data_IF_497372237914
#
_entry.id   IF_497372237914
#
_cell.length_a   1.000
_cell.length_b   1.000
_cell.length_c   1.000
_cell.angle_alpha   90.00
_cell.angle_beta   90.00
_cell.angle_gamma   90.00
#
_symmetry.space_group_name_H-M   'P 1'
#
loop_
_entity.id
_entity.type
_entity.pdbx_description
1 polymer ?
#
# COMPACT_ATOMS: atom_id res chain seq x y z
N UNK A 1 6.26 6.46 20.52
CA UNK A 1 5.94 7.10 19.33
C UNK A 1 5.42 8.70 19.45
N UNK A 2 4.63 8.83 19.64
CA UNK A 2 3.69 10.05 19.68
C UNK A 2 4.97 10.83 20.42
N UNK A 3 5.30 10.62 21.94
CA UNK A 3 6.37 11.46 22.33
C UNK A 3 7.24 12.01 22.04
N UNK A 4 8.11 10.72 21.57
CA UNK A 4 9.17 10.69 20.41
C UNK A 4 8.94 12.14 19.76
N UNK A 5 8.29 12.07 18.53
CA UNK A 5 8.13 13.48 17.62
C UNK A 5 7.53 14.74 18.46
N UNK A 6 7.08 14.40 19.36
CA UNK A 6 6.59 15.64 20.20
C UNK A 6 8.20 16.63 20.43
N UNK A 7 8.96 15.48 21.54
CA UNK A 7 10.29 15.63 22.01
C UNK A 7 10.75 16.41 20.77
N UNK A 8 11.08 15.34 19.77
CA UNK A 8 11.87 16.58 18.13
C UNK A 8 11.36 17.60 18.43
N UNK A 9 10.21 17.36 17.81
CA UNK A 9 9.28 19.16 17.20
C UNK A 9 9.48 20.00 17.95
N UNK A 10 9.75 19.59 19.55
CA UNK A 10 10.17 21.21 21.11
C UNK A 10 11.51 21.10 20.53
N UNK A 11 12.12 20.66 20.29
CA UNK A 11 13.84 20.54 20.31
C UNK A 11 14.14 21.57 19.02
N UNK A 12 13.61 21.15 17.88
CA UNK A 12 14.00 21.57 17.05
C UNK A 12 12.95 23.32 16.28
N UNK A 13 11.83 23.42 16.53
CA UNK A 13 10.47 24.19 16.33
C UNK A 13 10.14 24.88 17.67
N UNK A 14 10.44 24.76 18.23
CA UNK A 14 9.65 25.22 19.89
C UNK A 14 8.94 24.64 20.39
N UNK A 15 8.45 24.40 21.48
CA UNK A 15 7.02 23.92 22.15
C UNK A 15 5.56 24.67 22.39
N UNK A 16 5.76 26.03 21.91
CA UNK A 16 4.91 26.71 21.99
C UNK A 16 4.01 26.30 20.63
N UNK A 17 2.46 26.93 21.20
CA UNK A 17 1.55 27.27 20.06
C UNK A 17 0.31 25.87 20.15
N UNK A 18 -0.50 25.62 19.15
CA UNK A 18 -1.02 24.75 18.60
C UNK A 18 -0.34 23.56 17.88
N UNK A 19 0.51 23.01 18.58
CA UNK A 19 0.90 21.68 18.28
C UNK A 19 -0.02 19.87 18.51
N UNK A 20 -0.43 19.85 17.14
CA UNK A 20 -1.06 18.54 17.22
C UNK A 20 -0.37 17.08 16.41
N UNK A 21 -1.00 16.50 17.15
CA UNK A 21 -0.07 15.11 16.75
C UNK A 21 -0.86 13.88 15.97
N UNK A 22 -0.73 13.42 14.63
CA UNK A 22 -1.34 12.58 14.12
C UNK A 22 -0.52 11.12 13.58
N UNK A 23 -1.43 10.62 13.29
CA UNK A 23 -0.70 8.94 12.87
C UNK A 23 -1.43 8.00 11.18
N UNK A 24 -0.81 7.86 10.56
CA UNK A 24 -1.23 6.78 9.65
C UNK A 24 -0.68 5.61 9.35
N UNK A 25 -1.59 4.55 9.24
CA UNK A 25 -0.53 3.48 9.29
C UNK A 25 -0.42 2.91 8.14
N UNK A 26 0.35 1.95 7.58
CA UNK A 26 1.26 1.02 6.32
C UNK A 26 0.19 0.14 6.31
N UNK A 27 0.05 -0.35 5.28
CA UNK A 27 -0.93 -1.14 5.10
C UNK A 27 0.10 -2.51 4.12
N UNK A 28 -1.11 -3.86 4.27
CA UNK A 28 -1.05 -5.14 3.30
C UNK A 28 -2.22 -5.54 2.96
N UNK A 29 -1.80 -5.52 1.56
CA UNK A 29 -3.04 -6.29 0.71
C UNK A 29 -2.61 -8.15 1.32
N UNK A 30 -4.05 -8.79 1.63
CA UNK A 30 -3.92 -10.03 1.76
C UNK A 30 -4.25 -11.11 0.70
N UNK A 31 -4.74 -10.50 -0.09
CA UNK A 31 -5.15 -10.96 -1.51
C UNK A 31 -5.61 -9.51 -2.32
N UNK A 32 -5.97 -10.01 -3.88
CA UNK A 32 -6.12 -9.37 -5.11
C UNK A 32 -4.90 -7.82 -5.33
N UNK A 33 -3.54 -8.61 -5.57
CA UNK A 33 -2.59 -7.81 -6.19
C UNK A 33 -3.23 -7.14 -8.08
N UNK A 34 -2.30 -6.06 -8.48
CA UNK A 34 -2.36 -5.63 -9.67
C UNK A 34 -3.81 -5.57 -9.73
N UNK A 35 -4.95 -5.61 -8.97
CA UNK A 35 -6.33 -5.76 -9.82
C UNK A 35 -7.14 -4.27 -9.28
N UNK A 36 -6.78 -3.05 -8.62
CA UNK A 36 -7.28 -2.29 -8.49
C UNK A 36 -7.16 -1.21 -9.51
N UNK A 37 -6.21 -1.13 -10.70
CA UNK A 37 -6.00 -0.02 -11.69
C UNK A 37 -6.96 -1.02 -12.89
N UNK A 38 -7.47 -1.93 -12.82
CA UNK A 38 -8.14 -3.09 -13.46
C UNK A 38 -9.68 -2.56 -13.09
N UNK A 39 -10.43 -1.98 -12.37
CA UNK A 39 -11.33 -2.22 -12.15
C UNK A 39 -11.86 -3.82 -11.00
N UNK A 40 -11.13 -4.11 -10.19
CA UNK A 40 -11.62 -5.13 -9.63
C UNK A 40 -11.57 -5.12 -8.60
N UNK A 41 -11.86 -6.13 -7.52
CA UNK A 41 -11.04 -6.13 -5.60
C UNK A 41 -9.99 -6.18 -5.61
N UNK A 42 -9.80 -5.41 -4.18
CA UNK A 42 -8.61 -5.46 -3.35
C UNK A 42 -9.05 -6.09 -1.71
N UNK A 43 -8.16 -6.84 -0.97
CA UNK A 43 -8.31 -7.15 0.50
C UNK A 43 -7.43 -6.74 1.36
N UNK A 44 -6.89 -5.28 1.33
CA UNK A 44 -6.10 -4.88 2.23
C UNK A 44 -7.07 -4.82 3.79
N UNK A 45 -5.42 -4.59 4.87
CA UNK A 45 -5.95 -4.05 6.20
C UNK A 45 -4.67 -3.32 6.56
N UNK A 46 -5.13 -2.26 7.37
CA UNK A 46 -4.19 -1.20 7.75
C UNK A 46 -3.26 -2.30 9.07
N UNK A 47 -2.22 -1.62 9.53
CA UNK A 47 -1.31 -2.03 10.24
C UNK A 47 -1.06 -1.47 11.26
N UNK A 48 -0.26 -1.94 12.53
CA UNK A 48 -0.34 -1.51 13.56
C UNK A 48 0.72 -0.47 13.51
N UNK A 49 1.75 -0.44 12.65
CA UNK A 49 2.80 0.63 12.09
C UNK A 49 2.48 1.17 11.33
N UNK A 50 3.34 2.58 11.10
CA UNK A 50 2.69 3.22 10.37
C UNK A 50 3.87 4.52 10.01
N UNK A 51 2.88 6.13 10.21
CA UNK A 51 3.72 7.36 10.15
C UNK A 51 2.85 7.98 11.15
N UNK A 52 3.92 8.45 12.16
CA UNK A 52 3.46 9.18 13.32
C UNK A 52 4.23 10.81 12.87
N UNK A 53 3.03 11.84 12.96
CA UNK A 53 3.16 13.09 12.89
C UNK A 53 3.17 14.38 13.94
N UNK A 54 4.14 15.32 13.79
CA UNK A 54 3.90 16.58 14.86
C UNK A 54 3.74 17.46 13.98
N UNK A 55 2.59 18.92 14.04
CA UNK A 55 2.58 19.71 13.42
C UNK A 55 1.91 20.31 13.71
N UNK A 56 2.19 21.91 13.17
CA UNK A 56 2.21 23.20 13.16
C UNK A 56 2.02 24.47 12.54
N UNK A 57 0.68 24.92 12.67
CA UNK A 57 0.53 26.24 11.63
C UNK A 57 1.35 27.19 12.11
N UNK A 58 2.13 27.81 10.13
CA UNK A 58 2.88 28.94 10.95
C UNK A 58 1.69 30.13 9.95
N UNK A 59 2.26 31.71 10.84
CA UNK A 59 1.50 33.15 10.16
C UNK A 59 2.19 33.38 9.03
N UNK A 60 3.41 32.44 8.19
CA UNK A 60 3.97 32.68 6.96
C UNK A 60 3.25 31.64 6.14
N UNK A 61 3.63 31.63 4.81
CA UNK A 61 4.08 30.54 3.09
C UNK A 61 4.68 29.98 3.65
N UNK A 62 6.05 29.57 4.77
CA UNK A 62 6.91 28.51 4.90
C UNK A 62 6.70 27.66 5.03
N UNK A 63 7.14 25.88 4.87
CA UNK A 63 6.92 24.81 4.40
C UNK A 63 8.80 24.13 5.48
N UNK A 64 8.68 23.83 6.82
CA UNK A 64 10.07 22.85 7.22
C UNK A 64 9.41 22.04 7.37
N UNK A 65 10.17 20.74 7.26
CA UNK A 65 10.07 19.46 6.82
C UNK A 65 11.15 19.10 8.22
N UNK A 66 10.93 17.88 8.51
CA UNK A 66 11.90 16.91 9.40
C UNK A 66 11.41 15.58 9.69
N UNK A 67 12.44 14.35 9.49
CA UNK A 67 11.72 13.27 9.18
C UNK A 67 12.85 12.25 10.60
N UNK A 68 12.61 11.81 11.44
CA UNK A 68 13.70 11.40 12.17
C UNK A 68 14.44 9.74 11.64
N UNK A 69 13.59 9.56 10.66
CA UNK A 69 13.72 8.49 9.58
C UNK A 69 15.11 9.13 8.52
N UNK A 70 15.77 10.23 8.46
CA UNK A 70 16.54 11.00 7.85
C UNK A 70 17.18 11.99 8.42
N UNK A 71 17.82 11.81 9.16
CA UNK A 71 18.25 12.54 10.55
C UNK A 71 19.56 13.58 9.66
N UNK A 72 20.44 12.97 8.80
CA UNK A 72 20.95 13.42 7.99
C UNK A 72 21.00 14.56 7.29
N UNK A 73 19.93 14.68 6.57
CA UNK A 73 19.19 15.56 5.98
C UNK A 73 18.64 17.01 6.59
N UNK A 74 18.46 16.91 7.84
CA UNK A 74 17.94 17.93 8.84
C UNK A 74 16.92 18.27 8.59
N UNK A 75 16.68 19.74 9.23
CA UNK A 75 15.19 20.60 8.58
C UNK A 75 15.47 20.68 6.82
N UNK A 76 14.35 20.21 6.42
CA UNK A 76 14.35 21.20 4.76
C UNK A 76 12.94 22.46 4.72
N UNK A 77 13.76 23.00 4.31
CA UNK A 77 13.23 24.19 4.13
C UNK A 77 12.36 23.81 2.62
N UNK A 78 10.81 24.75 2.30
CA UNK A 78 10.10 24.43 1.29
C UNK A 78 9.11 26.12 1.70
N UNK A 79 8.26 26.50 0.28
CA UNK A 79 7.18 27.30 0.46
C UNK A 79 5.74 26.80 -0.19
N UNK A 80 5.15 27.28 0.02
CA UNK A 80 3.45 27.05 -0.98
C UNK A 80 3.74 27.61 -1.36
N UNK A 81 4.56 29.04 -2.26
CA UNK A 81 4.49 29.18 -3.35
C UNK A 81 5.48 28.41 -4.57
N UNK A 82 5.87 27.70 -3.95
CA UNK A 82 7.19 26.79 -4.83
C UNK A 82 6.29 25.30 -4.88
N UNK A 83 5.30 25.09 -5.01
CA UNK A 83 5.13 23.48 -5.98
C UNK A 83 5.21 23.22 -6.92
N UNK A 84 6.74 23.01 -7.05
CA UNK A 84 7.00 22.03 -8.09
C UNK A 84 6.46 21.05 -8.56
N UNK A 85 6.26 20.70 -9.78
CA UNK A 85 5.64 19.47 -10.23
C UNK A 85 6.52 18.68 -10.56
N UNK A 86 6.63 17.06 -9.80
CA UNK A 86 7.52 16.36 -10.25
C UNK A 86 8.28 15.49 -9.06
N UNK A 87 8.86 14.55 -9.33
CA UNK A 87 9.85 14.07 -7.98
C UNK A 87 11.13 14.75 -7.94
N UNK A 88 10.89 15.68 -7.06
CA UNK A 88 12.25 16.44 -6.23
C UNK A 88 13.15 15.40 -5.81
N UNK A 89 12.71 14.38 -6.02
CA UNK A 89 14.21 13.60 -5.57
C UNK A 89 14.09 13.34 -3.64
N UNK A 90 13.17 14.15 -3.13
CA UNK A 90 13.38 14.50 -1.90
C UNK A 90 11.89 13.63 -1.24
N UNK A 91 12.34 13.13 -0.10
CA UNK A 91 11.16 12.53 0.88
C UNK A 91 9.86 13.72 0.96
N UNK A 92 9.87 15.07 1.33
CA UNK A 92 8.79 15.67 1.12
C UNK A 92 8.07 16.32 -0.13
N UNK A 93 8.08 15.34 -0.85
CA UNK A 93 7.28 15.42 -1.99
C UNK A 93 6.14 15.28 -1.88
N UNK A 94 5.96 13.62 -1.23
CA UNK A 94 4.63 13.59 -0.31
C UNK A 94 3.59 14.34 0.14
N UNK A 95 4.16 15.27 1.34
CA UNK A 95 3.40 16.09 1.98
C UNK A 95 3.16 16.89 1.07
N UNK A 96 3.98 17.58 0.44
CA UNK A 96 3.53 18.46 -0.90
C UNK A 96 2.68 18.76 -1.83
N UNK A 97 2.88 17.29 -2.20
CA UNK A 97 2.13 17.10 -3.46
C UNK A 97 0.23 16.24 -2.80
N UNK A 98 0.47 16.39 -0.90
CA UNK A 98 -0.83 16.19 -0.84
C UNK A 98 -1.39 17.98 -0.47
N UNK A 99 -0.42 18.37 0.24
CA UNK A 99 -1.02 20.08 0.09
C UNK A 99 -1.34 20.53 -1.39
N UNK A 100 -0.69 20.14 -2.57
CA UNK A 100 -1.29 20.66 -3.75
C UNK A 100 -2.44 20.22 -4.18
N UNK A 101 -2.78 18.78 -3.45
CA UNK A 101 -3.87 18.10 -4.18
C UNK A 101 -5.55 18.76 -3.89
N UNK A 102 -5.01 18.98 -2.46
CA UNK A 102 -5.95 20.28 -1.62
C UNK A 102 -6.24 20.98 -2.09
N UNK A 103 -5.17 22.00 -2.79
CA UNK A 103 -5.57 23.11 -3.14
C UNK A 103 -6.24 22.97 -4.88
N UNK A 104 -5.81 22.12 -5.54
CA UNK A 104 -6.57 21.37 -6.90
C UNK A 104 -7.92 21.34 -6.47
N UNK A 105 -8.54 20.65 -5.73
CA UNK A 105 -9.85 20.32 -5.13
C UNK A 105 -10.77 21.08 -4.68
N UNK A 106 -10.00 22.75 -4.68
CA UNK A 106 -10.82 24.06 -4.10
C UNK A 106 -10.71 24.04 -2.26
N UNK A 107 -10.02 23.37 -1.70
CA UNK A 107 -9.21 23.71 -0.22
C UNK A 107 -7.75 24.08 -0.15
N UNK A 108 -8.07 25.41 -0.02
CA UNK A 108 -6.65 26.39 0.00
C UNK A 108 -6.04 25.96 1.16
N UNK A 109 -4.64 25.51 0.95
CA UNK A 109 -3.52 25.52 2.15
C UNK A 109 -2.35 27.13 1.73
N UNK A 110 -3.18 28.10 2.76
CA UNK A 110 -2.69 29.24 3.00
C UNK A 110 -1.34 29.79 4.01
N UNK A 111 -1.49 28.86 5.16
CA UNK A 111 -0.44 28.88 5.76
C UNK A 111 0.29 27.70 5.82
N UNK A 112 1.89 27.80 6.31
CA UNK A 112 2.88 26.80 6.48
C UNK A 112 2.87 26.04 7.47
N UNK A 113 3.93 25.61 7.19
CA UNK A 113 3.23 24.39 8.30
C UNK A 113 5.37 23.80 9.23
N UNK A 114 5.64 23.52 10.12
CA UNK A 114 6.48 23.02 10.98
C UNK A 114 5.58 21.92 10.92
N UNK A 115 6.65 20.48 10.65
CA UNK A 115 6.50 18.89 10.54
C UNK A 115 7.47 18.28 10.90
N UNK A 116 7.10 17.63 12.00
CA UNK A 116 7.89 16.27 12.06
C UNK A 116 7.41 15.74 12.03
N UNK A 117 8.15 14.18 11.43
CA UNK A 117 7.85 12.95 10.93
C UNK A 117 8.75 11.37 11.44
N UNK A 118 8.22 10.35 11.73
CA UNK A 118 8.68 9.49 11.98
C UNK A 118 7.43 8.19 11.68
N UNK A 119 8.67 7.57 11.13
CA UNK A 119 7.99 6.00 10.52
C UNK A 119 8.52 4.95 11.47
N UNK A 120 7.81 3.88 11.66
CA UNK A 120 8.27 2.41 11.67
C UNK A 120 7.71 1.76 10.54
N UNK A 121 6.89 2.14 9.80
CA UNK A 121 7.61 1.17 8.33
C UNK A 121 8.74 1.02 8.15
N UNK A 122 9.42 -0.58 7.16
CA UNK A 122 10.35 -0.62 7.02
C UNK A 122 11.13 0.12 5.73
N UNK A 123 11.67 0.76 5.49
CA UNK A 123 12.46 1.66 4.62
C UNK A 123 12.05 0.20 3.05
N UNK A 124 11.48 1.07 2.11
CA UNK A 124 11.30 -0.19 0.91
C UNK A 124 10.39 -1.00 0.99
N UNK A 125 9.78 -1.18 2.09
CA UNK A 125 9.21 -2.54 2.12
C UNK A 125 8.17 -2.90 1.11
N UNK A 126 7.28 -1.54 0.80
CA UNK A 126 6.21 -2.17 -0.09
C UNK A 126 5.03 -1.81 0.98
N UNK A 127 5.52 -1.67 2.41
CA UNK A 127 4.19 -1.45 2.90
C UNK A 127 3.55 0.01 2.89
N UNK A 128 3.57 0.57 1.73
CA UNK A 128 2.96 2.17 1.56
C UNK A 128 3.96 2.81 2.30
N UNK A 129 4.68 3.41 2.67
CA UNK A 129 4.99 4.46 3.52
C UNK A 129 4.72 6.05 3.05
N UNK A 130 5.14 6.45 1.47
CA UNK A 130 4.33 7.18 0.70
C UNK A 130 3.13 7.29 0.96
N UNK A 131 2.61 6.46 1.22
CA UNK A 131 0.48 6.69 0.93
C UNK A 131 0.55 7.22 2.22
N UNK A 132 1.16 6.55 3.30
CA UNK A 132 0.87 7.03 4.93
C UNK A 132 1.40 7.98 5.44
N UNK A 133 2.45 8.85 4.64
CA UNK A 133 2.73 10.16 4.82
C UNK A 133 1.96 11.14 3.95
N UNK A 134 1.45 10.39 2.56
CA UNK A 134 0.06 11.26 2.12
C UNK A 134 -0.89 11.49 2.56
N UNK A 135 -1.49 10.19 3.42
CA UNK A 135 -2.79 10.27 4.60
C UNK A 135 -2.37 11.27 5.49
N UNK A 136 -1.62 10.80 6.29
CA UNK A 136 -1.34 11.69 7.10
C UNK A 136 -1.36 12.93 7.22
N UNK A 137 -0.67 13.87 6.01
CA UNK A 137 -1.11 15.26 5.63
C UNK A 137 -2.13 15.45 4.95
N UNK A 138 -2.98 14.72 4.89
CA UNK A 138 -4.67 15.00 4.53
C UNK A 138 -5.09 14.99 5.79
N UNK A 139 -4.66 14.23 6.68
CA UNK A 139 -5.87 14.23 7.92
C UNK A 139 -5.70 15.61 8.61
N UNK A 140 -3.85 15.78 8.55
CA UNK A 140 -3.79 17.10 9.28
C UNK A 140 -4.25 18.43 8.38
N UNK A 141 -3.94 18.64 7.42
CA UNK A 141 -4.42 19.61 6.80
C UNK A 141 -6.15 19.63 6.93
N UNK A 142 -7.16 18.72 6.95
CA UNK A 142 -8.48 18.71 7.55
C UNK A 142 -8.61 19.32 8.71
N UNK A 143 -8.26 18.50 9.83
CA UNK A 143 -8.43 18.95 10.63
C UNK A 143 -7.43 20.25 10.91
N UNK A 144 -6.79 20.98 10.89
CA UNK A 144 -6.19 22.12 11.45
C UNK A 144 -6.98 23.26 10.47
N UNK A 145 -7.58 23.03 9.40
CA UNK A 145 -7.98 24.14 8.66
C UNK A 145 -9.53 24.00 8.91
N UNK A 146 -10.38 22.96 9.49
CA UNK A 146 -11.75 22.79 9.61
C UNK A 146 -12.36 22.17 8.21
N UNK A 147 -11.39 21.55 7.84
CA UNK A 147 -12.02 20.66 6.17
C UNK A 147 -13.66 19.63 6.55
N UNK A 148 -14.22 20.06 7.62
CA UNK A 148 -15.12 18.67 7.86
C UNK A 148 -15.90 18.29 7.11
N UNK A 149 -16.20 19.03 5.82
CA UNK A 149 -16.77 18.12 4.34
C UNK A 149 -15.87 17.03 4.00
N UNK A 150 -15.04 17.39 3.84
CA UNK A 150 -13.81 15.96 3.50
C UNK A 150 -13.78 14.85 4.32
N UNK A 151 -14.07 13.71 3.09
CA UNK A 151 -14.14 12.30 4.02
C UNK A 151 -13.04 11.54 4.07
N UNK A 152 -12.79 10.71 4.83
CA UNK A 152 -11.74 9.97 4.35
C UNK A 152 -11.21 9.04 3.12
N UNK A 153 -12.43 8.84 2.51
CA UNK A 153 -12.45 8.64 1.28
C UNK A 153 -12.21 9.63 0.16
N UNK A 154 -12.18 10.86 0.27
CA UNK A 154 -11.58 11.93 0.09
C UNK A 154 -10.35 12.12 0.37
N UNK A 155 -9.53 12.12 1.07
CA UNK A 155 -8.34 12.05 1.69
C UNK A 155 -7.55 10.53 0.82
N UNK A 156 -8.08 9.70 0.62
CA UNK A 156 -7.45 8.69 -0.19
C UNK A 156 -7.59 8.78 -1.52
N UNK A 157 -8.71 9.74 -2.27
CA UNK A 157 -8.64 9.78 -3.69
C UNK A 157 -7.54 11.37 -3.31
N UNK A 158 -7.06 11.85 -2.76
CA UNK A 158 -6.54 13.05 -3.03
C UNK A 158 -5.18 12.67 -2.92
N UNK A 159 -4.89 11.42 -1.96
CA UNK A 159 -3.55 10.92 -1.98
C UNK A 159 -3.16 10.26 -3.96
N UNK A 160 -4.40 9.66 -3.94
CA UNK A 160 -4.39 9.17 -5.17
C UNK A 160 -3.91 10.04 -6.86
N UNK A 161 -4.93 11.21 -6.34
CA UNK A 161 -4.52 12.24 -7.44
C UNK A 161 -2.96 13.25 -7.33
N UNK A 162 -2.24 12.70 -5.87
CA UNK A 162 -1.46 13.24 -5.80
C UNK A 162 -0.34 12.63 -6.21
N UNK A 163 -0.19 11.48 -6.16
CA UNK A 163 0.73 10.41 -6.76
C UNK A 163 0.92 10.22 -8.23
N UNK A 164 -0.13 10.09 -8.74
CA UNK A 164 -0.78 10.19 -9.83
C UNK A 164 -0.13 11.69 -11.19
N UNK A 165 -0.81 12.19 -10.64
CA UNK A 165 -0.46 13.81 -11.11
C UNK A 165 0.89 14.31 -10.52
N UNK A 166 1.15 14.44 -9.17
CA UNK A 166 2.67 15.84 -8.88
C UNK A 166 3.17 14.66 -8.72
N UNK A 167 3.44 13.23 -8.24
CA UNK A 167 4.58 12.52 -8.29
C UNK A 167 5.10 10.99 -9.60
N UNK A 168 4.26 11.29 -10.30
CA UNK A 168 4.08 11.03 -11.98
C UNK A 168 4.24 9.44 -11.57
N UNK A 169 3.57 8.62 -10.86
CA UNK A 169 3.43 7.35 -10.75
C UNK A 169 1.47 7.25 -10.66
N UNK A 170 1.56 6.24 -11.90
CA UNK A 170 0.40 5.97 -12.28
C UNK A 170 -0.12 5.06 -11.01
N UNK A 171 -0.22 5.04 -9.75
CA UNK A 171 -0.80 3.68 -8.77
C UNK A 171 -2.66 3.63 -8.95
N UNK A 172 -2.97 2.42 -8.54
CA UNK A 172 -4.48 2.57 -8.02
C UNK A 172 -4.59 2.80 -6.53
N UNK A 173 -5.98 2.84 -6.26
CA UNK A 173 -6.45 3.59 -5.13
C UNK A 173 -6.72 2.65 -4.28
N UNK A 174 -5.74 1.78 -4.05
CA UNK A 174 -5.80 0.49 -2.85
C UNK A 174 -5.23 1.21 -1.75
N UNK A 175 -3.95 1.71 -1.77
CA UNK A 175 -2.86 1.91 -0.87
C UNK A 175 -3.58 3.09 -0.03
N UNK A 176 -3.59 4.18 -0.52
CA UNK A 176 -4.33 5.59 -0.26
C UNK A 176 -6.13 4.74 0.65
N UNK A 177 -7.06 4.13 0.13
CA UNK A 177 -7.63 3.60 0.67
C UNK A 177 -8.00 3.01 1.94
N UNK A 178 -6.78 1.83 2.02
CA UNK A 178 -6.50 1.09 3.09
C UNK A 178 -6.28 2.01 4.36
N UNK A 179 -5.17 2.53 3.86
CA UNK A 179 -4.87 3.24 5.18
C UNK A 179 -5.42 4.41 5.34
N UNK A 180 -6.50 5.31 4.56
CA UNK A 180 -7.36 6.49 5.39
C UNK A 180 -8.95 5.43 5.73
N UNK A 181 -9.24 4.42 5.16
CA UNK A 181 -10.63 3.15 5.78
C UNK A 181 -10.01 2.51 6.42
N UNK A 182 -8.73 1.92 7.24
CA UNK A 182 -8.42 1.01 8.13
C UNK A 182 -9.44 1.05 9.29
N UNK A 183 -9.34 -0.10 9.57
CA UNK A 183 -10.52 -0.79 10.97
C UNK A 183 -9.53 -1.71 11.57
N UNK A 184 -9.23 -1.70 12.72
CA UNK A 184 -8.98 -2.91 13.60
C UNK A 184 -9.48 -3.90 13.71
N UNK A 185 -9.02 -5.43 13.37
CA UNK A 185 -9.01 -6.80 13.48
C UNK A 185 -10.11 -6.87 11.72
N UNK A 186 -10.29 -6.07 11.35
CA UNK A 186 -10.98 -5.89 9.62
C UNK A 186 -9.79 -5.75 8.15
N UNK A 187 -10.19 -6.22 7.67
CA UNK A 187 -9.32 -6.18 6.49
C UNK A 187 -11.02 -5.08 5.45
N UNK A 188 -10.36 -4.93 4.51
CA UNK A 188 -11.43 -3.85 3.39
C UNK A 188 -11.49 -4.58 2.13
N UNK A 189 -13.10 -5.22 2.03
CA UNK A 189 -13.16 -5.59 0.65
C UNK A 189 -13.84 -4.60 -0.04
N UNK A 190 -12.80 -4.01 -1.11
CA UNK A 190 -13.16 -3.13 -1.94
C UNK A 190 -13.41 -3.30 -3.59
N UNK A 191 -14.40 -3.03 -4.06
CA UNK A 191 -14.88 -2.62 -5.53
C UNK A 191 -14.13 -1.25 -5.99
N UNK A 192 -12.93 -1.79 -6.49
CA UNK A 192 -12.17 -0.48 -7.44
C UNK A 192 -12.97 0.15 -8.26
N UNK A 193 -14.12 -0.39 -8.64
CA UNK A 193 -14.20 0.18 -10.01
C UNK A 193 -15.59 1.51 -9.02
N UNK A 194 -16.45 1.12 -8.20
CA UNK A 194 -17.09 2.56 -7.73
C UNK A 194 -17.20 2.60 -6.75
N UNK A 195 -15.63 2.32 -5.95
CA UNK A 195 -15.36 1.92 -4.62
C UNK A 195 -16.39 1.74 -3.14
N UNK A 196 -17.32 1.03 -3.48
CA UNK A 196 -17.91 0.35 -2.66
C UNK A 196 -17.12 -0.84 -1.87
N UNK A 197 -17.28 -1.06 -0.60
CA UNK A 197 -16.62 -1.91 0.37
C UNK A 197 -16.97 -2.22 1.24
N UNK A 198 -16.74 -3.65 2.41
CA UNK A 198 -17.22 -3.45 3.21
C UNK A 198 -16.03 -4.18 4.22
N UNK A 199 -16.68 -3.83 5.36
CA UNK A 199 -15.50 -4.40 6.70
C UNK A 199 -15.44 -6.17 6.79
N UNK A 200 -14.93 -6.90 6.32
CA UNK A 200 -14.66 -8.26 6.54
C UNK A 200 -13.54 -8.51 7.71
N UNK A 201 -14.35 -8.96 9.20
CA UNK A 201 -13.75 -9.41 9.88
C UNK A 201 -12.06 -10.07 9.80
N UNK A 202 -10.97 -10.31 10.20
CA UNK A 202 -10.28 -11.14 10.06
C UNK A 202 -9.91 -11.87 10.84
N UNK A 203 -10.36 -12.60 11.40
CA UNK A 203 -10.13 -13.71 12.30
C UNK A 203 -9.43 -14.75 12.03
N UNK A 204 -7.91 -14.82 12.93
CA UNK A 204 -6.48 -15.76 12.91
C UNK A 204 -6.69 -16.50 14.02
N UNK A 205 -7.57 -17.68 14.28
CA UNK A 205 -7.51 -18.16 15.45
C UNK A 205 -6.12 -18.89 15.42
N UNK A 206 -5.55 -18.48 16.74
CA UNK A 206 -4.26 -19.36 16.74
C UNK A 206 -3.02 -18.98 15.74
N UNK A 207 -3.58 -17.91 15.01
CA UNK A 207 -1.86 -17.57 14.01
C UNK A 207 -2.04 -16.31 13.94
N UNK A 208 -0.83 -15.56 13.19
CA UNK A 208 -0.58 -14.23 13.05
C UNK A 208 -0.36 -13.98 11.74
N UNK A 209 -0.02 -12.31 10.72
CA UNK A 209 0.27 -11.96 10.02
C UNK A 209 1.82 -11.90 9.94
N UNK A 210 2.41 -12.66 9.31
CA UNK A 210 4.06 -12.55 9.23
C UNK A 210 5.02 -11.73 7.99
N UNK A 211 4.84 -10.46 7.71
CA UNK A 211 5.62 -9.81 6.65
C UNK A 211 7.31 -10.18 6.50
N UNK A 212 7.66 -10.27 5.70
CA UNK A 212 9.03 -10.98 5.45
C UNK A 212 9.22 -10.31 3.89
N UNK A 213 10.46 -9.05 4.67
CA UNK A 213 11.14 -8.08 2.99
C UNK A 213 11.96 -8.69 3.23
N UNK A 214 12.23 -8.95 1.80
CA UNK A 214 13.15 -8.97 0.96
C UNK A 214 14.46 -8.79 1.04
N UNK A 215 14.40 -7.26 1.59
CA UNK A 215 15.90 -6.73 1.41
C UNK A 215 16.21 -5.71 -0.06
N UNK A 216 15.82 -6.49 -0.98
CA UNK A 216 15.66 -5.94 -2.12
C UNK A 216 15.72 -4.46 -2.39
N UNK A 217 17.08 -3.74 -3.04
CA UNK A 217 17.38 -2.38 -3.32
C UNK A 217 16.09 -2.41 -4.57
N UNK A 218 15.22 -1.55 -3.92
CA UNK A 218 14.32 -1.08 -5.75
C UNK A 218 15.33 -0.56 -6.08
N UNK A 219 15.13 -0.96 -7.91
CA UNK A 219 15.46 -0.36 -9.12
C UNK A 219 14.55 0.51 -9.70
N UNK A 220 14.43 -0.19 -11.20
CA UNK A 220 13.63 0.66 -11.82
C UNK A 220 11.85 -0.53 -11.54
N UNK A 221 11.91 -0.26 -10.19
CA UNK A 221 10.41 -0.57 -10.07
C UNK A 221 9.02 0.00 -10.27
N UNK A 222 9.55 1.42 -10.22
CA UNK A 222 8.38 2.23 -10.98
C UNK A 222 7.78 2.43 -12.30
N UNK A 223 8.82 2.20 -13.11
CA UNK A 223 9.15 1.72 -14.86
C UNK A 223 8.30 0.70 -14.66
N UNK A 224 8.74 -0.28 -14.34
CA UNK A 224 8.43 -1.58 -14.69
C UNK A 224 6.43 -1.84 -14.26
N UNK A 225 6.23 -1.06 -13.09
CA UNK A 225 4.88 -0.71 -12.99
C UNK A 225 3.93 -0.39 -13.65
N UNK A 226 4.17 0.75 -13.95
CA UNK A 226 3.77 1.28 -15.49
C UNK A 226 3.35 1.19 -16.42
N UNK A 227 4.66 -0.57 -17.01
CA UNK A 227 4.77 -1.15 -17.78
C UNK A 227 3.81 -2.33 -17.93
N UNK A 228 2.94 -2.81 -16.54
CA UNK A 228 2.42 -3.75 -16.44
C UNK A 228 1.14 -2.94 -16.49
N UNK A 229 0.70 -1.94 -16.07
CA UNK A 229 -0.43 -1.03 -16.16
C UNK A 229 -0.87 -0.88 -17.49
N UNK A 230 0.07 -0.62 -18.46
CA UNK A 230 0.11 -0.33 -19.80
C UNK A 230 -0.22 -1.45 -20.70
N UNK A 231 0.65 -2.34 -20.02
CA UNK A 231 0.07 -4.11 -20.76
C UNK A 231 -1.67 -4.37 -20.59
N UNK A 232 -2.07 -4.04 -19.66
CA UNK A 232 -3.48 -4.32 -18.79
C UNK A 232 -4.19 -3.37 -19.68
N UNK A 233 -4.19 -1.73 -20.12
CA UNK A 233 -4.73 -1.10 -20.89
C UNK A 233 -5.06 -0.79 -22.24
N UNK A 234 -3.64 -1.64 -22.85
CA UNK A 234 -3.45 -2.16 -24.67
C UNK A 234 -4.56 -3.85 -24.40
N UNK A 235 -4.21 -4.67 -23.49
CA UNK A 235 -4.85 -5.78 -23.72
C UNK A 235 -6.55 -5.31 -23.65
N UNK A 236 -7.26 -4.87 -22.63
CA UNK A 236 -8.26 -4.17 -22.41
C UNK A 236 -9.12 -3.28 -23.66
N UNK A 237 -8.52 -2.30 -24.27
CA UNK A 237 -8.77 -1.96 -25.63
C UNK A 237 -8.78 -2.79 -26.72
N UNK A 238 -8.05 -4.01 -26.85
CA UNK A 238 -8.28 -5.10 -27.54
C UNK A 238 -9.39 -5.95 -27.33
N UNK A 239 -9.86 -6.19 -26.40
CA UNK A 239 -11.29 -6.85 -26.10
C UNK A 239 -11.80 -5.85 -26.14
N UNK A 240 -12.18 -4.53 -26.25
CA UNK A 240 -13.30 -3.67 -26.01
C UNK A 240 -13.41 -4.17 -27.88
N UNK A 241 -12.69 -4.80 -28.49
CA UNK A 241 -13.50 -4.25 -29.95
C UNK A 241 -14.37 -6.02 -30.02
N UNK A 242 -14.35 -6.51 -29.39
CA UNK A 242 -15.34 -8.05 -29.55
C UNK A 242 -16.02 -8.08 -28.30
N UNK A 243 -16.32 -7.41 -27.42
CA UNK A 243 -17.08 -7.26 -25.89
C UNK A 243 -17.26 -5.86 -25.53
N UNK A 244 -18.16 -5.67 -24.67
CA UNK A 244 -18.87 -4.05 -24.64
C UNK A 244 -18.20 -4.06 -22.63
N UNK A 245 -17.29 -3.90 -22.67
CA UNK A 245 -17.07 -4.08 -20.66
C UNK A 245 -15.80 -2.59 -20.83
N UNK A 246 -15.59 -1.87 -19.79
CA UNK A 246 -15.20 -0.61 -19.07
C UNK A 246 -13.72 -1.42 -18.32
N UNK A 247 -13.76 -2.29 -17.98
CA UNK A 247 -12.96 -2.48 -16.81
C UNK A 247 -12.38 -4.40 -17.34
N UNK A 248 -11.42 -5.02 -16.82
CA UNK A 248 -11.07 -5.57 -16.80
C UNK A 248 -11.67 -6.94 -15.57
N UNK A 249 -11.86 -5.98 -14.76
CA UNK A 249 -12.62 -6.79 -13.62
C UNK A 249 -13.71 -7.02 -13.51
N UNK A 250 -14.42 -6.62 -14.82
CA UNK A 250 -15.97 -6.69 -15.52
C UNK A 250 -16.07 -8.28 -15.49
N UNK A 251 -15.15 -8.89 -16.16
CA UNK A 251 -15.15 -10.41 -16.56
C UNK A 251 -15.12 -11.80 -15.64
N UNK A 252 -15.68 -12.54 -15.76
CA UNK A 252 -15.20 -13.74 -15.51
C UNK A 252 -14.46 -14.45 -16.33
N UNK A 253 -14.15 -15.14 -15.55
CA UNK A 253 -12.68 -16.30 -15.94
C UNK A 253 -13.43 -17.04 -17.42
N UNK A 254 -14.34 -17.49 -17.28
CA UNK A 254 -15.40 -17.97 -18.45
C UNK A 254 -15.41 -17.14 -19.72
N UNK A 255 -16.05 -16.18 -19.22
CA UNK A 255 -16.01 -14.84 -20.34
C UNK A 255 -14.66 -14.10 -21.22
N UNK A 256 -13.67 -14.41 -20.13
CA UNK A 256 -12.47 -13.59 -20.78
C UNK A 256 -11.57 -14.84 -21.45
N UNK A 257 -11.72 -16.58 -21.13
CA UNK A 257 -11.63 -17.72 -21.90
C UNK A 257 -11.81 -17.44 -23.26
N UNK A 258 -13.07 -17.32 -23.58
CA UNK A 258 -14.27 -16.44 -24.64
C UNK A 258 -13.64 -15.45 -25.42
N UNK A 259 -12.87 -14.73 -24.95
CA UNK A 259 -12.39 -13.44 -25.72
C UNK A 259 -10.79 -13.31 -25.55
N UNK A 260 -10.00 -14.25 -25.08
CA UNK A 260 -8.92 -14.14 -24.93
C UNK A 260 -8.00 -13.72 -26.49
N UNK A 261 -8.51 -14.29 -27.05
CA UNK A 261 -7.60 -14.39 -28.76
C UNK A 261 -7.82 -13.25 -29.17
N UNK A 262 -8.80 -12.20 -28.82
CA UNK A 262 -8.62 -10.61 -29.10
C UNK A 262 -7.46 -10.29 -28.94
N UNK A 263 -6.76 -10.52 -27.75
CA UNK A 263 -5.74 -9.90 -27.69
C UNK A 263 -4.10 -10.98 -28.31
N UNK A 264 -3.63 -10.08 -29.38
CA UNK A 264 -2.74 -10.65 -30.17
C UNK A 264 -1.69 -10.87 -29.45
N UNK A 265 -0.60 -10.24 -28.61
CA UNK A 265 0.54 -10.55 -27.86
C UNK A 265 0.20 -11.82 -26.45
N UNK A 266 0.46 -12.64 -26.44
CA UNK A 266 0.73 -13.74 -25.50
C UNK A 266 1.23 -12.92 -24.31
N UNK A 267 1.95 -12.32 -23.65
CA UNK A 267 2.13 -11.32 -22.93
C UNK A 267 0.94 -10.78 -22.23
N UNK A 268 0.68 -9.95 -23.53
CA UNK A 268 -0.49 -9.14 -22.78
C UNK A 268 -1.85 -9.99 -22.14
N UNK A 269 -2.27 -11.06 -22.91
CA UNK A 269 -2.85 -12.31 -22.43
C UNK A 269 -2.62 -12.85 -20.97
N UNK A 270 -1.32 -13.26 -20.83
CA UNK A 270 -0.98 -13.41 -19.30
C UNK A 270 -1.39 -12.65 -18.34
N UNK A 271 -1.43 -11.20 -18.48
CA UNK A 271 -1.55 -9.77 -17.84
C UNK A 271 -2.94 -9.75 -17.71
N UNK A 272 -3.35 -9.87 -18.79
CA UNK A 272 -5.25 -9.41 -18.33
C UNK A 272 -5.87 -10.98 -18.04
N UNK A 273 -5.10 -12.20 -18.11
CA UNK A 273 -5.41 -13.23 -17.04
C UNK A 273 -5.22 -12.89 -15.58
N UNK A 274 -4.41 -12.92 -15.44
CA UNK A 274 -3.75 -12.02 -13.86
C UNK A 274 -4.89 -11.55 -13.51
N UNK A 275 -5.59 -10.21 -14.01
CA UNK A 275 -6.24 -9.17 -13.30
C UNK A 275 -7.56 -9.92 -13.64
N UNK A 276 -8.02 -10.58 -14.47
CA UNK A 276 -9.80 -11.06 -14.32
C UNK A 276 -9.63 -12.45 -13.32
N UNK A 277 -8.42 -13.09 -13.13
CA UNK A 277 -8.42 -14.80 -12.47
C UNK A 277 -8.17 -14.24 -10.50
N UNK A 278 -7.35 -12.99 -10.96
CA UNK A 278 -6.95 -12.41 -9.39
C UNK A 278 -7.87 -12.07 -8.43
N UNK A 279 -8.75 -11.00 -9.54
CA UNK A 279 -10.32 -10.54 -8.99
C UNK A 279 -11.21 -11.45 -8.83
N UNK A 280 -11.36 -12.45 -9.45
CA UNK A 280 -12.59 -13.56 -8.84
C UNK A 280 -11.50 -14.39 -7.65
N UNK A 281 -10.67 -14.75 -7.70
CA UNK A 281 -9.70 -15.18 -6.25
C UNK A 281 -10.11 -14.34 -5.13
N UNK A 282 -9.91 -12.70 -5.38
CA UNK A 282 -10.24 -12.10 -4.08
C UNK A 282 -11.23 -12.60 -3.59
N UNK A 283 -12.81 -12.32 -4.60
CA UNK A 283 -13.93 -12.53 -4.20
C UNK A 283 -14.49 -13.89 -3.57
N UNK A 284 -13.81 -15.11 -3.87
CA UNK A 284 -13.73 -16.57 -3.13
C UNK A 284 -12.71 -15.88 -1.91
N UNK A 285 -11.62 -15.46 -1.91
CA UNK A 285 -10.79 -15.66 -0.82
C UNK A 285 -11.48 -14.97 0.12
N UNK A 286 -12.59 -13.51 -0.29
CA UNK A 286 -13.01 -13.25 1.16
C UNK A 286 -14.33 -14.18 1.70
N UNK A 287 -14.93 -14.61 0.55
CA UNK A 287 -16.39 -15.51 0.72
C UNK A 287 -15.36 -16.86 2.21
N UNK A 288 -14.46 -17.59 1.77
CA UNK A 288 -13.88 -18.15 2.30
C UNK A 288 -13.46 -17.92 4.10
N UNK A 289 -13.24 -16.32 4.25
CA UNK A 289 -12.42 -15.99 4.93
C UNK A 289 -14.19 -16.06 6.13
N UNK A 290 -15.14 -15.23 5.34
CA UNK A 290 -16.71 -15.58 6.23
C UNK A 290 -17.12 -16.52 6.74
N UNK A 291 -16.79 -17.68 5.72
CA UNK A 291 -16.87 -18.76 6.33
C UNK A 291 -16.39 -19.67 6.91
N UNK A 292 -15.18 -18.57 7.74
CA UNK A 292 -13.99 -19.28 8.63
C UNK A 292 -13.17 -20.26 8.11
N UNK A 293 -13.21 -20.81 6.82
CA UNK A 293 -12.58 -21.41 6.22
C UNK A 293 -11.06 -21.22 5.37
N UNK A 294 -10.22 -20.58 6.98
CA UNK A 294 -8.67 -20.52 6.62
C UNK A 294 -7.93 -21.04 5.78
N UNK A 295 -8.00 -22.60 5.41
CA UNK A 295 -7.36 -23.51 4.60
C UNK A 295 -7.78 -23.01 3.31
N UNK A 296 -8.96 -22.92 3.33
CA UNK A 296 -9.31 -22.85 2.04
C UNK A 296 -8.64 -20.94 1.77
N UNK A 297 -9.09 -20.07 2.22
CA UNK A 297 -8.07 -18.56 2.09
C UNK A 297 -6.67 -18.70 1.71
N UNK A 298 -5.77 -19.50 2.40
CA UNK A 298 -4.61 -19.95 2.56
C UNK A 298 -4.02 -20.59 1.12
N UNK A 299 -4.68 -21.37 0.83
CA UNK A 299 -4.82 -22.03 -0.68
C UNK A 299 -4.58 -20.89 -2.08
N UNK A 300 -5.85 -20.19 -1.87
CA UNK A 300 -6.40 -18.68 -2.96
C UNK A 300 -5.17 -18.08 -2.52
N UNK A 301 -4.27 -17.80 -1.54
CA UNK A 301 -3.17 -16.60 -1.46
C UNK A 301 -2.21 -17.30 -2.34
N UNK A 302 -1.83 -18.71 -1.80
CA UNK A 302 -1.09 -19.27 -2.66
C UNK A 302 -0.85 -19.62 -4.09
N UNK A 303 -2.18 -19.51 -4.68
CA UNK A 303 -2.32 -19.45 -6.25
C UNK A 303 -1.98 -18.17 -6.61
N UNK A 304 -2.50 -17.20 -5.65
CA UNK A 304 -2.18 -15.38 -5.82
C UNK A 304 -1.11 -15.28 -6.60
N UNK A 305 0.19 -16.43 -5.44
CA UNK A 305 1.21 -16.18 -6.03
C UNK A 305 1.93 -16.16 -7.31
N UNK A 306 1.39 -17.85 -7.14
CA UNK A 306 1.76 -18.02 -8.46
C UNK A 306 1.17 -17.62 -10.08
N UNK A 307 0.04 -16.81 -9.63
CA UNK A 307 0.04 -16.23 -10.74
C UNK A 307 0.45 -15.21 -11.15
N UNK A 308 0.93 -14.23 -9.90
CA UNK A 308 1.87 -12.92 -10.22
C UNK A 308 3.36 -13.51 -10.41
N UNK A 309 4.08 -14.76 -10.11
CA UNK A 309 5.01 -14.87 -10.51
C UNK A 309 4.71 -15.60 -12.09
N UNK A 310 3.96 -16.13 -12.66
CA UNK A 310 3.55 -16.60 -14.09
C UNK A 310 3.06 -16.33 -15.25
N UNK A 311 2.09 -15.33 -14.58
CA UNK A 311 1.37 -14.77 -15.85
C UNK A 311 1.73 -13.59 -15.51
N UNK A 312 2.00 -12.39 -14.26
CA UNK A 312 2.03 -11.36 -14.32
C UNK A 312 3.56 -10.55 -14.16
N UNK A 313 4.48 -11.57 -13.67
CA UNK A 313 6.06 -11.72 -13.74
C UNK A 313 6.58 -10.43 -13.26
N UNK A 314 5.81 -10.09 -11.61
CA UNK A 314 6.22 -9.11 -10.61
C UNK A 314 6.78 -9.73 -9.52
N UNK A 315 6.93 -11.40 -8.91
CA UNK A 315 7.82 -11.26 -8.27
C UNK A 315 9.33 -11.12 -7.96
N UNK A 316 10.06 -12.39 -8.96
CA UNK A 316 11.65 -12.45 -8.83
C UNK A 316 12.57 -13.18 -7.70
N UNK A 317 13.30 -13.62 -8.15
CA UNK A 317 13.73 -14.34 -6.97
C UNK A 317 13.94 -14.18 -5.65
N UNK A 318 13.93 -13.32 -5.24
CA UNK A 318 13.76 -12.77 -3.54
C UNK A 318 12.49 -13.27 -3.12
N UNK A 319 11.36 -12.90 -3.84
CA UNK A 319 9.88 -12.89 -3.22
C UNK A 319 9.58 -14.04 -3.53
N UNK A 320 9.90 -14.91 -4.50
CA UNK A 320 9.56 -16.46 -4.97
C UNK A 320 10.40 -17.40 -3.67
N UNK A 321 11.85 -17.17 -3.51
CA UNK A 321 12.43 -17.37 -2.26
C UNK A 321 11.65 -17.77 -1.12
N UNK A 322 11.73 -16.46 -0.39
CA UNK A 322 10.45 -16.30 0.86
C UNK A 322 9.25 -17.14 0.87
N UNK A 323 8.61 -17.03 -0.61
CA UNK A 323 7.11 -18.21 -0.48
C UNK A 323 7.29 -19.34 -0.18
N UNK A 324 8.04 -19.83 -1.14
CA UNK A 324 8.55 -21.44 -1.13
C UNK A 324 8.71 -21.93 -0.17
N UNK A 325 10.15 -21.13 0.61
CA UNK A 325 10.29 -21.62 1.83
C UNK A 325 8.78 -21.36 2.92
N UNK A 326 8.61 -20.22 2.45
CA UNK A 326 7.38 -20.39 3.59
C UNK A 326 6.45 -21.85 3.31
N UNK A 327 6.07 -21.69 2.22
CA UNK A 327 5.28 -23.19 1.95
C UNK A 327 6.02 -24.29 2.71
N UNK A 328 6.80 -24.62 3.00
CA UNK A 328 7.75 -25.89 3.19
C UNK A 328 7.68 -25.61 4.74
N UNK A 329 7.57 -24.54 5.57
CA UNK A 329 7.41 -24.37 6.97
C UNK A 329 5.84 -24.75 7.42
N UNK A 330 6.40 -25.91 8.70
CA UNK A 330 5.23 -25.90 9.77
C UNK A 330 4.65 -25.10 9.97
N UNK A 331 2.91 -25.03 10.04
CA UNK A 331 2.35 -23.96 10.46
C UNK A 331 1.54 -22.80 9.38
N UNK A 332 2.51 -22.79 8.80
CA UNK A 332 2.15 -21.71 7.36
C UNK A 332 0.75 -22.36 6.71
N UNK A 333 0.00 -20.99 6.83
CA UNK A 333 -1.87 -21.93 6.48
C UNK A 333 -1.41 -20.96 4.85
N UNK A 334 -0.92 -19.85 4.23
CA UNK A 334 -1.05 -19.07 3.14
C UNK A 334 0.45 -18.37 2.94
N UNK A 335 1.02 -18.14 1.92
CA UNK A 335 2.13 -17.12 1.52
C UNK A 335 2.38 -16.33 0.27
N UNK A 336 2.29 -15.56 0.09
CA UNK A 336 2.45 -14.54 -1.38
C UNK A 336 3.15 -12.93 -1.01
N UNK A 337 3.33 -13.13 -2.39
CA UNK A 337 3.83 -11.34 -1.96
C UNK A 337 3.16 -10.37 -2.02
N UNK A 338 3.03 -9.05 -1.97
CA UNK A 338 1.84 -8.16 -1.30
C UNK A 338 3.09 -7.30 -2.19
N UNK A 339 1.67 -6.30 -2.43
CA UNK A 339 1.85 -4.96 -2.66
C UNK A 339 2.79 -4.88 -4.59
N UNK A 340 3.54 -3.83 -5.31
CA UNK A 340 3.63 -4.41 -6.30
C UNK A 340 4.72 -5.02 -6.70
N UNK A 341 5.44 -5.76 -5.77
CA UNK A 341 6.51 -6.48 -6.24
C UNK A 341 7.71 -5.84 -6.90
N UNK A 342 8.48 -6.37 -7.62
CA UNK A 342 9.86 -6.23 -8.15
C UNK A 342 10.94 -6.54 -7.02
N UNK A 343 10.52 -6.31 -5.52
CA UNK A 343 10.88 -6.23 -4.31
C UNK A 343 9.95 -6.63 -3.36
N UNK A 344 10.49 -5.57 -2.39
CA UNK A 344 9.62 -5.61 -1.17
C UNK A 344 9.08 -7.07 -0.42
N UNK A 345 7.76 -6.87 0.08
CA UNK A 345 7.73 -7.97 1.10
C UNK A 345 6.35 -9.05 0.49
N UNK A 346 6.95 -10.23 1.21
CA UNK A 346 5.78 -11.01 0.85
C UNK A 346 4.75 -11.08 2.49
N UNK A 347 3.61 -11.59 2.05
CA UNK A 347 2.71 -11.80 3.59
C UNK A 347 2.55 -13.42 3.73
N UNK A 348 2.35 -13.66 5.11
CA UNK A 348 2.20 -15.21 4.99
C UNK A 348 1.36 -15.28 6.36
N UNK A 349 0.45 -16.39 6.66
CA UNK A 349 -0.78 -16.38 7.73
C UNK A 349 0.01 -17.35 8.27
N UNK A 350 0.29 -17.34 9.65
CA UNK A 350 1.15 -18.60 10.15
C UNK A 350 0.62 -18.71 11.61
N UNK A 351 0.56 -20.07 12.35
CA UNK A 351 0.27 -20.50 13.26
C UNK A 351 1.15 -20.26 14.43
N UNK A 352 0.64 -19.18 15.43
CA UNK A 352 1.46 -18.59 16.28
C UNK A 352 2.63 -19.23 17.00
N UNK A 353 2.62 -21.01 17.34
CA UNK A 353 3.30 -21.76 18.10
C UNK A 353 4.31 -21.80 16.91
N UNK A 354 4.15 -21.19 15.75
CA UNK A 354 5.20 -22.15 14.91
C UNK A 354 6.43 -20.37 14.34
N UNK A 355 5.54 -19.17 14.74
CA UNK A 355 6.21 -17.96 13.95
C UNK A 355 7.73 -18.17 14.27
N UNK A 356 8.22 -18.46 15.19
CA UNK A 356 9.78 -18.13 15.70
C UNK A 356 10.74 -19.33 14.83
N UNK A 357 9.85 -20.71 14.56
CA UNK A 357 11.05 -21.52 14.02
C UNK A 357 10.70 -21.09 12.28
N UNK A 358 9.44 -20.51 11.65
CA UNK A 358 9.22 -19.62 10.91
C UNK A 358 10.21 -18.70 10.23
N UNK A 359 10.13 -17.84 10.89
CA UNK A 359 11.41 -16.75 11.08
C UNK A 359 12.71 -17.14 10.75
N UNK A 360 12.94 -18.09 11.83
CA UNK A 360 14.43 -19.00 11.61
C UNK A 360 14.67 -19.57 10.18
N UNK A 361 14.01 -20.84 10.04
CA UNK A 361 14.02 -21.47 8.69
C UNK A 361 13.80 -21.10 7.38
N UNK A 362 12.73 -20.04 7.36
CA UNK A 362 12.39 -19.26 6.19
C UNK A 362 13.80 -18.11 6.46
N UNK A 363 14.63 -17.25 6.74
CA UNK A 363 15.52 -16.39 7.28
C UNK A 363 16.58 -17.43 6.89
N UNK A 364 16.79 -18.49 7.52
CA UNK A 364 18.52 -18.70 7.36
C UNK A 364 18.68 -19.70 5.64
N UNK A 365 17.08 -19.83 4.90
CA UNK A 365 17.46 -20.59 4.03
C UNK A 365 17.41 -19.29 2.20
N UNK A 366 16.49 -18.15 2.99
CA UNK A 366 17.03 -16.66 2.19
C UNK A 366 18.28 -16.50 1.90
N UNK A 367 18.76 -16.20 2.99
CA UNK A 367 20.24 -15.68 3.26
C UNK A 367 20.99 -16.48 2.28
N UNK A 368 21.48 -17.73 2.46
CA UNK A 368 21.93 -18.95 1.93
C UNK A 368 21.60 -18.66 0.48
N UNK A 369 20.55 -18.71 -0.20
CA UNK A 369 20.07 -18.58 -1.57
C UNK A 369 20.16 -17.10 -2.28
N UNK A 370 19.89 -16.02 -1.53
CA UNK A 370 20.06 -14.71 -1.90
C UNK A 370 21.29 -14.17 -1.74
N UNK A 371 22.08 -14.47 -0.51
CA UNK A 371 22.85 -14.10 -0.03
C UNK A 371 22.96 -13.12 0.85
N UNK A 372 21.72 -12.20 0.77
CA UNK A 372 21.95 -11.57 2.66
C UNK A 372 20.54 -11.61 3.50
N UNK A 373 20.41 -10.74 4.47
CA UNK A 373 19.12 -11.44 4.86
C UNK A 373 17.90 -11.15 4.56
N UNK A 374 16.43 -11.20 4.66
CA UNK A 374 15.52 -10.82 4.91
C UNK A 374 15.28 -10.37 6.26
N UNK A 375 14.32 -9.38 6.34
CA UNK A 375 13.95 -8.76 7.77
C UNK A 375 12.43 -9.45 8.21
N UNK A 376 11.71 -9.49 9.38
CA UNK A 376 10.73 -10.94 9.38
C UNK A 376 10.02 -9.81 10.40
N UNK A 377 8.53 -9.40 9.95
CA UNK A 377 7.66 -7.96 11.60
C UNK A 377 6.23 -9.23 11.37
N UNK A 378 6.01 -9.68 13.04
CA UNK A 378 5.07 -9.99 12.99
C UNK A 378 3.96 -9.07 13.59
N UNK A 379 2.74 -8.56 12.85
CA UNK A 379 2.23 -7.69 12.36
C UNK A 379 0.51 -7.47 13.28
N UNK A 380 0.32 -6.92 13.68
CA UNK A 380 -1.77 -7.04 14.32
C UNK A 380 -2.39 -5.90 12.75
N UNK A 381 -3.95 -5.77 13.08
CA UNK A 381 -4.50 -5.31 11.88
C UNK A 381 -4.66 -3.70 12.62
N UNK A 382 -4.55 -2.70 12.42
CA UNK A 382 -5.25 -1.64 13.35
C UNK A 382 -5.99 -0.69 12.77
N UNK A 383 -6.40 0.06 13.11
CA UNK A 383 -7.38 1.34 12.47
C UNK A 383 -6.62 2.41 11.50
N UNK A 384 -7.38 3.02 10.84
CA UNK A 384 -7.09 3.60 9.94
C UNK A 384 -6.29 5.22 10.58
N UNK A 385 -6.03 5.84 9.65
CA UNK A 385 -5.31 7.59 9.82
C UNK A 385 -6.39 8.22 10.73
N UNK A 386 -5.81 9.33 11.38
CA UNK A 386 -6.45 9.77 12.31
C UNK A 386 -5.34 10.93 13.33
N UNK A 387 -6.16 11.88 14.06
CA UNK A 387 -5.76 12.63 15.28
C UNK A 387 -5.25 11.87 16.12
N UNK A 388 -3.36 11.88 16.75
CA UNK A 388 -3.43 11.18 18.25
C UNK A 388 -3.82 12.18 18.98
N UNK A 389 -4.85 11.58 20.32
CA UNK A 389 -5.21 12.31 21.53
C UNK A 389 -4.28 12.29 22.48
#
# INVERSE_FOLDING_TARGET
>A
MKQQVLDCFAKLFGGEGDIRTYFAPGRVNLIGEHTDYNGGHVFPCALTIGTYMAARKRDDRKLRFYSMNFEQLGVVESSLDEFLMGKEGNWPASPKGMMWAFCQKGFPVEQGFDIVLYGNIPNGSGLSSSASVETVTGVMLRDMFGYDTISMIDIALYGQFSENNYNGVNCGIMDQFAIAMGKKDCAIFLDTSDLKYEYAPVKLEGARIVISCSNKKRGLGDSKYNERRSECETALAEIQKVKDIKSLGELTEEEFEAVKDAIKDPVRQKRAKHAVYENQRTVQAVAALKANDIAKFGELMNASHVSLRDDYEVTGIELDTLVEEAWNCPGVIGSRMTGAGFGGCTVSIVKTEDIDNFIAKVGAAYKEKIGYAADFYVVDIGDGAGVLK
#
